data_IF_682245239399
#
_entry.id   IF_682245239399
#
_cell.length_a   1.000
_cell.length_b   1.000
_cell.length_c   1.000
_cell.angle_alpha   90.00
_cell.angle_beta   90.00
_cell.angle_gamma   90.00
#
_symmetry.space_group_name_H-M   'P 1'
#
loop_
_entity.id
_entity.type
_entity.pdbx_description
1 polymer ?
#
# COMPACT_ATOMS: atom_id res chain seq x y z
N UNK A 1 -14.24 5.81 -1.45
CA UNK A 1 -14.40 4.64 -1.83
C UNK A 1 -14.21 4.30 -3.44
N UNK A 2 -15.14 4.75 -3.99
CA UNK A 2 -15.14 4.60 -5.51
C UNK A 2 -13.66 4.81 -6.17
N UNK A 3 -12.81 6.08 -6.17
CA UNK A 3 -11.88 6.43 -6.49
C UNK A 3 -10.86 5.25 -6.19
N UNK A 4 -10.95 4.75 -5.19
CA UNK A 4 -9.75 3.49 -4.87
C UNK A 4 -10.07 2.47 -5.75
N UNK A 5 -11.41 1.95 -4.80
CA UNK A 5 -11.60 1.09 -6.22
C UNK A 5 -11.63 0.81 -7.44
N UNK A 6 -11.56 2.09 -8.46
CA UNK A 6 -11.25 2.33 -9.86
C UNK A 6 -9.87 2.25 -9.99
N UNK A 7 -8.90 2.89 -9.41
CA UNK A 7 -7.45 2.81 -9.61
C UNK A 7 -6.93 1.30 -8.75
N UNK A 8 -7.27 0.78 -7.95
CA UNK A 8 -7.18 -1.23 -7.77
C UNK A 8 -7.58 -1.70 -9.00
N UNK A 9 -8.72 -1.52 -9.46
CA UNK A 9 -9.21 -2.01 -11.32
C UNK A 9 -8.69 -2.02 -12.12
N UNK A 10 -8.03 -0.95 -12.47
CA UNK A 10 -6.75 -0.06 -12.95
C UNK A 10 -5.71 -1.05 -12.95
N UNK A 11 -5.23 -1.32 -11.62
CA UNK A 11 -3.84 -1.68 -11.90
C UNK A 11 -3.98 -3.30 -11.95
N UNK A 12 -5.10 -3.87 -11.50
CA UNK A 12 -5.16 -5.12 -11.49
C UNK A 12 -5.63 -5.76 -12.81
N UNK A 13 -6.10 -4.44 -14.19
CA UNK A 13 -6.01 -4.56 -15.27
C UNK A 13 -4.33 -5.07 -16.30
N UNK A 14 -3.79 -4.49 -15.31
CA UNK A 14 -2.55 -4.36 -16.45
C UNK A 14 -1.03 -5.06 -14.85
N UNK A 15 -1.32 -5.75 -14.19
CA UNK A 15 -0.66 -7.02 -13.50
C UNK A 15 -0.52 -6.84 -12.39
N UNK A 16 -0.58 -5.49 -11.84
CA UNK A 16 -0.33 -4.99 -10.49
C UNK A 16 -1.38 -5.49 -9.63
N UNK A 17 -1.30 -6.63 -9.01
CA UNK A 17 -2.37 -7.32 -8.04
C UNK A 17 -2.74 -6.88 -6.86
N UNK A 18 -3.73 -5.42 -6.63
CA UNK A 18 -4.66 -5.32 -5.00
C UNK A 18 -5.50 -5.55 -4.25
N UNK A 19 -5.60 -5.84 -3.33
CA UNK A 19 -7.02 -5.20 -3.02
C UNK A 19 -7.12 -4.19 -1.85
N UNK A 20 -8.49 -3.66 -1.61
CA UNK A 20 -8.64 -3.01 -0.65
C UNK A 20 -9.37 -3.69 0.68
N UNK A 21 -8.87 -3.34 1.86
CA UNK A 21 -9.03 -3.30 3.36
C UNK A 21 -9.57 -2.38 3.65
N UNK A 22 -11.16 -1.95 4.46
CA UNK A 22 -10.97 -1.32 5.18
C UNK A 22 -10.23 -1.45 6.66
N UNK A 23 -9.27 -0.84 7.05
CA UNK A 23 -8.97 -1.30 8.64
C UNK A 23 -8.79 0.07 9.43
N UNK A 24 -9.41 0.07 10.60
CA UNK A 24 -9.14 1.03 11.36
C UNK A 24 -7.77 1.28 12.28
N UNK A 25 -6.78 0.78 11.72
CA UNK A 25 -5.50 0.84 12.05
C UNK A 25 -4.50 1.28 10.36
N UNK A 26 -4.39 2.81 10.39
CA UNK A 26 -3.65 2.73 9.10
C UNK A 26 -2.03 2.98 9.77
N UNK A 27 -1.24 2.73 10.45
CA UNK A 27 -0.44 3.41 10.98
C UNK A 27 -0.27 4.33 10.96
N UNK A 28 1.12 5.11 10.41
CA UNK A 28 1.42 6.42 10.18
C UNK A 28 0.32 7.27 9.89
N UNK A 29 -0.37 6.52 8.94
CA UNK A 29 -1.10 7.29 7.88
C UNK A 29 -2.63 8.28 8.94
N UNK A 30 -2.95 7.44 9.80
CA UNK A 30 -3.43 7.67 10.45
C UNK A 30 -4.30 8.85 11.08
N UNK A 31 -3.18 9.50 11.29
CA UNK A 31 -3.85 11.17 12.09
C UNK A 31 -4.19 11.71 10.44
N UNK A 32 -3.68 12.18 9.23
CA UNK A 32 -4.11 12.98 8.21
C UNK A 32 -5.52 12.03 8.03
N UNK A 33 -5.63 11.01 8.16
CA UNK A 33 -6.93 9.88 7.62
C UNK A 33 -8.47 10.40 8.39
N UNK A 34 -7.88 10.76 9.80
CA UNK A 34 -8.89 11.04 10.81
C UNK A 34 -9.10 12.94 10.56
N UNK A 35 -8.38 13.61 10.54
CA UNK A 35 -8.47 14.91 9.63
C UNK A 35 -9.31 14.82 8.42
N UNK A 36 -9.67 14.10 7.67
CA UNK A 36 -10.49 13.99 6.35
C UNK A 36 -9.69 13.63 5.22
N UNK A 37 -8.03 13.70 5.67
CA UNK A 37 -7.37 13.42 4.29
C UNK A 37 -7.02 12.44 3.77
N UNK A 38 -7.81 12.21 2.07
CA UNK A 38 -7.42 10.65 1.77
C UNK A 38 -6.33 10.13 2.06
N UNK A 39 -6.12 8.99 2.90
CA UNK A 39 -4.86 8.28 3.14
C UNK A 39 -4.99 6.65 2.83
N UNK A 40 -3.69 6.10 2.61
CA UNK A 40 -3.91 4.73 2.46
C UNK A 40 -3.14 4.17 3.17
N UNK A 41 -2.60 3.40 3.47
CA UNK A 41 -1.37 2.45 4.29
C UNK A 41 -1.24 0.60 2.89
N UNK A 42 -0.37 0.39 2.66
CA UNK A 42 0.47 -0.83 2.33
C UNK A 42 0.30 -1.92 3.15
N UNK A 43 -0.73 -2.80 2.86
CA UNK A 43 -0.29 -4.07 3.54
C UNK A 43 0.22 -5.46 2.47
N UNK A 44 1.53 -5.64 2.59
CA UNK A 44 2.00 -7.02 1.91
C UNK A 44 1.11 -8.32 2.49
N UNK A 45 0.79 -9.32 1.24
CA UNK A 45 0.07 -10.74 1.72
C UNK A 45 0.94 -11.51 2.49
N UNK A 46 2.15 -11.58 2.54
CA UNK A 46 2.88 -12.33 3.72
C UNK A 46 2.81 -11.59 5.20
N UNK A 47 2.15 -10.39 5.32
CA UNK A 47 2.35 -9.90 6.76
C UNK A 47 2.35 -10.64 7.39
N UNK A 48 0.90 -11.65 7.57
CA UNK A 48 0.18 -12.29 8.38
C UNK A 48 1.71 -13.06 9.13
N UNK A 49 1.64 -13.87 8.44
CA UNK A 49 2.48 -15.37 8.69
C UNK A 49 4.08 -14.79 8.82
N UNK A 50 4.54 -14.66 7.86
CA UNK A 50 6.21 -14.33 7.27
C UNK A 50 7.02 -13.57 8.04
N UNK A 51 6.00 -12.12 7.91
CA UNK A 51 6.57 -11.08 8.43
C UNK A 51 6.90 -11.41 10.33
N UNK A 52 5.67 -11.48 10.88
CA UNK A 52 5.81 -11.16 12.02
C UNK A 52 6.89 -12.49 12.69
N UNK A 53 7.06 -13.44 12.19
CA UNK A 53 8.22 -14.06 12.83
C UNK A 53 9.43 -13.62 12.44
N UNK A 54 9.81 -12.75 11.64
CA UNK A 54 11.26 -11.99 11.80
C UNK A 54 11.08 -10.74 12.63
N UNK A 55 9.70 -9.95 12.40
CA UNK A 55 9.72 -8.73 13.36
C UNK A 55 9.88 -8.29 14.54
N UNK A 56 10.79 -7.27 14.84
CA UNK A 56 11.75 -7.06 16.07
C UNK A 56 12.35 -8.16 17.05
N UNK A 57 13.33 -8.80 15.29
CA UNK A 57 13.82 -10.11 15.92
C UNK A 57 15.23 -9.63 15.35
N UNK A 58 16.25 -10.14 15.85
CA UNK A 58 18.21 -10.11 14.88
C UNK A 58 18.16 -10.77 13.52
N UNK A 59 16.26 -11.42 13.03
CA UNK A 59 17.20 -12.19 11.66
C UNK A 59 15.63 -10.54 11.17
N UNK A 60 15.23 -9.75 11.08
CA UNK A 60 14.95 -8.50 10.27
C UNK A 60 16.16 -7.72 9.24
N UNK A 61 16.55 -8.82 8.66
CA UNK A 61 17.73 -8.31 7.41
C UNK A 61 17.36 -8.31 6.11
N UNK A 62 18.02 -7.82 5.48
CA UNK A 62 17.91 -7.64 3.78
C UNK A 62 17.47 -9.51 3.57
N UNK A 63 17.89 -10.51 4.22
CA UNK A 63 18.18 -11.68 3.05
C UNK A 63 16.55 -12.32 3.52
N UNK A 64 15.91 -11.91 4.10
CA UNK A 64 14.41 -12.76 3.85
C UNK A 64 13.88 -11.91 3.41
N UNK A 65 14.10 -10.85 2.37
CA UNK A 65 13.29 -10.27 1.04
C UNK A 65 13.12 -11.74 -0.20
N UNK A 66 12.08 -12.07 -0.91
CA UNK A 66 12.52 -13.51 -1.87
C UNK A 66 12.42 -12.28 -3.20
N UNK A 67 13.31 -12.53 -4.29
CA UNK A 67 13.38 -12.13 -5.23
C UNK A 67 12.06 -11.43 -5.85
N UNK A 68 11.85 -10.32 -6.00
CA UNK A 68 10.62 -9.75 -6.72
C UNK A 68 10.18 -8.58 -5.65
N UNK A 69 10.15 -9.27 -4.26
CA UNK A 69 9.32 -8.52 -3.87
C UNK A 69 9.80 -7.09 -3.14
N UNK A 70 10.52 -6.30 -3.52
CA UNK A 70 10.94 -4.72 -3.22
C UNK A 70 10.48 -3.84 -4.54
N UNK A 71 10.82 -5.04 -5.43
CA UNK A 71 10.59 -4.20 -6.74
C UNK A 71 8.65 -4.26 -7.10
N UNK A 72 8.64 -5.44 -7.06
CA UNK A 72 7.02 -5.14 -6.83
C UNK A 72 6.12 -4.01 -5.73
N UNK A 73 6.89 -3.90 -4.96
CA UNK A 73 6.23 -2.93 -3.84
C UNK A 73 6.36 -1.56 -4.36
N UNK A 74 8.03 -1.34 -4.87
CA UNK A 74 8.60 -0.45 -5.30
C UNK A 74 7.48 0.16 -6.54
N UNK A 75 7.33 -0.67 -7.19
CA UNK A 75 6.50 -0.63 -8.35
C UNK A 75 4.92 0.07 -8.37
N UNK A 76 4.07 -0.30 -7.15
CA UNK A 76 2.90 -0.09 -6.86
C UNK A 76 3.16 1.00 -6.42
N UNK A 77 3.99 1.52 -5.47
CA UNK A 77 4.06 2.82 -4.63
C UNK A 77 4.40 3.88 -6.01
N UNK A 78 5.63 3.62 -7.22
CA UNK A 78 5.61 4.66 -8.31
C UNK A 78 4.65 4.94 -9.00
N UNK A 79 3.67 3.47 -9.15
CA UNK A 79 2.22 3.68 -10.27
C UNK A 79 1.22 4.44 -9.70
N UNK A 80 1.41 4.04 -8.11
CA UNK A 80 -0.18 4.69 -7.27
C UNK A 80 0.55 6.53 -7.31
N UNK A 81 1.52 7.06 -7.03
CA UNK A 81 2.02 7.78 -6.74
C UNK A 81 1.69 8.73 -8.10
N UNK A 82 2.08 8.25 -9.32
CA UNK A 82 1.83 8.66 -10.78
C UNK A 82 0.20 9.21 -10.67
N UNK A 83 -0.65 7.63 -10.56
CA UNK A 83 -1.84 7.69 -10.73
C UNK A 83 -2.29 9.14 -9.88
N UNK A 84 -2.27 9.23 -8.35
CA UNK A 84 -2.69 10.05 -7.67
C UNK A 84 -2.48 11.71 -7.56
N UNK A 85 -0.73 11.73 -8.14
CA UNK A 85 -0.54 13.26 -8.10
C UNK A 85 -1.06 13.84 -9.43
N UNK A 86 -1.59 13.14 -10.56
CA UNK A 86 -2.19 13.54 -11.65
C UNK A 86 -3.74 13.61 -11.75
N UNK A 87 -3.96 13.12 -10.30
CA UNK A 87 -5.51 13.21 -10.27
C UNK A 87 -6.44 14.62 -9.83
N UNK A 88 -7.67 15.17 -10.48
CA UNK A 88 -8.00 16.15 -9.77
C UNK A 88 -8.61 15.86 -8.40
N UNK A 89 -8.39 16.74 -7.96
CA UNK A 89 -9.59 17.02 -6.04
C UNK A 89 -9.08 15.74 -5.49
N UNK A 90 -7.52 15.02 -5.42
CA UNK A 90 -7.26 13.80 -4.76
C UNK A 90 -7.35 14.37 -3.40
N UNK A 91 -6.97 15.51 -2.85
CA UNK A 91 -6.76 16.21 -1.42
C UNK A 91 -8.06 17.64 -1.55
N UNK A 92 -8.08 17.63 -0.16
CA UNK A 92 -9.14 19.06 0.15
C UNK A 92 -8.40 19.95 -1.20
N UNK A 93 -9.36 20.84 -1.53
CA UNK A 93 -9.31 21.87 -2.34
C UNK A 93 -8.73 23.29 -1.97
#
# INVERSE_FOLDING_TARGET
MKRLDEIVHLLNRNGILLGLVNNPSQGDVRFWAKDGIPSVNYIPDKAIDYYFYFHHTGGDYITIFKDGDLEYTASIFAVLGHIIANMDNWGPA
#
